data_IF_045021580879
#
_entry.id   IF_045021580879
#
_cell.length_a   1.000
_cell.length_b   1.000
_cell.length_c   1.000
_cell.angle_alpha   90.00
_cell.angle_beta   90.00
_cell.angle_gamma   90.00
#
_symmetry.space_group_name_H-M   'P 1'
#
loop_
_entity.id
_entity.type
_entity.pdbx_description
1 polymer ?
#
# COMPACT_ATOMS: atom_id res chain seq x y z
N UNK A 1 -22.23 1.75 14.21
CA UNK A 1 -20.64 1.92 14.04
C UNK A 1 -19.94 2.11 12.48
N UNK A 2 -20.04 3.45 11.97
CA UNK A 2 -19.46 3.62 10.54
C UNK A 2 -18.15 3.76 10.86
N UNK A 3 -17.35 2.78 10.82
CA UNK A 3 -15.78 2.35 11.01
C UNK A 3 -15.28 2.76 9.50
N UNK A 4 -14.76 3.67 9.14
CA UNK A 4 -14.12 4.17 7.99
C UNK A 4 -14.13 3.24 6.75
N UNK A 5 -15.41 3.88 6.09
CA UNK A 5 -15.40 3.55 4.72
C UNK A 5 -14.70 3.97 3.71
N UNK A 6 -13.67 3.66 4.39
CA UNK A 6 -11.62 3.56 2.85
C UNK A 6 -12.75 3.41 1.81
N UNK A 7 -12.56 4.27 1.00
CA UNK A 7 -13.37 4.58 -0.22
C UNK A 7 -12.37 3.76 -1.46
N UNK A 8 -12.20 2.24 -1.14
CA UNK A 8 -11.39 1.28 -2.14
C UNK A 8 -11.56 1.81 -3.68
N UNK A 9 -12.90 2.23 -4.15
CA UNK A 9 -13.16 2.90 -5.38
C UNK A 9 -12.27 3.68 -5.91
N UNK A 10 -11.98 4.76 -4.78
CA UNK A 10 -11.34 6.00 -5.43
C UNK A 10 -9.38 5.80 -5.03
N UNK A 11 -9.45 4.73 -4.43
CA UNK A 11 -8.22 4.19 -4.13
C UNK A 11 -7.52 3.72 -5.44
N UNK A 12 -8.39 2.91 -6.32
CA UNK A 12 -8.08 2.22 -7.26
C UNK A 12 -8.08 2.63 -8.96
N UNK A 13 -8.70 3.93 -8.48
CA UNK A 13 -8.61 4.83 -9.63
C UNK A 13 -7.48 5.37 -9.36
N UNK A 14 -7.09 6.35 -8.15
CA UNK A 14 -5.82 6.98 -7.82
C UNK A 14 -4.66 6.19 -8.15
N UNK A 15 -4.51 4.92 -7.98
CA UNK A 15 -3.31 4.17 -8.30
C UNK A 15 -2.99 4.12 -10.16
N UNK A 16 -4.36 4.08 -10.83
CA UNK A 16 -4.33 4.22 -11.75
C UNK A 16 -3.78 5.41 -12.79
N UNK A 17 -4.47 6.07 -12.09
CA UNK A 17 -4.27 8.01 -12.89
C UNK A 17 -2.92 8.31 -12.07
N UNK A 18 -1.90 7.35 -10.81
CA UNK A 18 -0.94 7.89 -10.73
C UNK A 18 0.17 6.88 -11.77
N UNK A 19 -0.12 5.73 -12.26
CA UNK A 19 0.94 5.01 -12.64
C UNK A 19 0.31 5.32 -14.19
N UNK A 20 -0.31 6.10 -14.70
CA UNK A 20 -0.32 7.00 -16.39
C UNK A 20 -1.13 5.88 -16.98
N UNK A 21 -1.60 4.91 -16.73
CA UNK A 21 -1.97 4.16 -17.70
C UNK A 21 -3.87 4.32 -17.49
N UNK A 22 -4.39 3.71 -18.90
CA UNK A 22 -5.65 3.36 -18.99
C UNK A 22 -6.67 2.53 -18.42
N UNK A 23 -7.84 2.54 -18.90
CA UNK A 23 -8.70 1.25 -18.02
C UNK A 23 -8.93 0.05 -18.97
N UNK A 24 -8.57 0.40 -20.41
CA UNK A 24 -8.09 -0.90 -20.88
C UNK A 24 -6.43 -1.48 -21.02
N UNK A 25 -5.50 -0.77 -20.63
CA UNK A 25 -4.45 -1.22 -20.15
C UNK A 25 -4.52 -2.30 -18.77
N UNK A 26 -4.66 -1.36 -17.78
CA UNK A 26 -4.93 -2.09 -16.82
C UNK A 26 -5.97 -2.93 -16.89
N UNK A 27 -6.86 -3.35 -17.83
CA UNK A 27 -7.33 -4.29 -18.10
C UNK A 27 -6.80 -5.92 -18.35
N UNK A 28 -5.91 -5.67 -19.48
CA UNK A 28 -4.88 -5.99 -19.75
C UNK A 28 -4.36 -6.65 -19.39
N UNK A 29 -3.90 -5.94 -18.21
CA UNK A 29 -2.18 -6.25 -17.23
C UNK A 29 -3.18 -7.32 -16.32
N UNK A 30 -4.17 -7.00 -16.03
CA UNK A 30 -5.57 -8.11 -14.97
C UNK A 30 -5.84 -8.92 -15.77
N UNK A 31 -5.73 -9.20 -17.31
CA UNK A 31 -6.76 -10.20 -17.81
C UNK A 31 -8.05 -10.31 -17.53
N UNK A 32 -8.42 -8.99 -17.16
CA UNK A 32 -9.99 -8.69 -17.30
C UNK A 32 -10.66 -7.69 -18.22
N UNK A 33 -11.94 -8.01 -18.30
CA UNK A 33 -12.22 -6.88 -18.98
C UNK A 33 -12.26 -5.39 -18.81
N UNK A 34 -12.38 -4.21 -19.83
CA UNK A 34 -12.46 -2.81 -19.44
C UNK A 34 -13.66 -2.36 -18.62
N UNK A 35 -14.59 -3.27 -18.66
CA UNK A 35 -15.80 -2.99 -18.11
C UNK A 35 -15.67 -3.31 -16.11
N UNK A 36 -15.18 -4.60 -15.91
CA UNK A 36 -14.65 -4.76 -14.39
C UNK A 36 -13.79 -3.53 -14.16
N UNK A 37 -12.66 -3.09 -14.59
CA UNK A 37 -12.43 -1.83 -14.24
C UNK A 37 -13.00 -0.87 -13.72
N UNK A 38 -13.79 -0.29 -15.03
CA UNK A 38 -14.54 0.61 -14.64
C UNK A 38 -15.91 0.35 -14.02
N UNK A 39 -16.35 -0.82 -13.02
CA UNK A 39 -16.99 -1.26 -11.96
C UNK A 39 -16.51 -0.65 -10.82
N UNK A 40 -15.35 -1.58 -10.90
CA UNK A 40 -14.49 -1.54 -9.43
C UNK A 40 -13.97 -0.23 -9.15
N UNK A 41 -13.92 1.04 -10.34
CA UNK A 41 -13.76 2.57 -9.87
C UNK A 41 -14.99 2.83 -9.64
N UNK A 42 -15.99 2.68 -10.17
CA UNK A 42 -16.92 3.33 -9.68
C UNK A 42 -17.49 2.46 -8.40
N UNK A 43 -17.15 1.84 -7.81
CA UNK A 43 -17.95 0.82 -6.68
C UNK A 43 -19.20 0.14 -6.76
N UNK A 44 -19.33 -0.60 -8.17
CA UNK A 44 -20.81 -1.33 -8.25
C UNK A 44 -20.11 -2.61 -8.21
N UNK A 45 -19.12 -2.73 -8.18
CA UNK A 45 -18.42 -4.06 -8.06
C UNK A 45 -17.36 -4.23 -6.72
N UNK A 46 -17.28 -5.12 -5.58
CA UNK A 46 -16.02 -4.98 -5.11
C UNK A 46 -15.53 -5.99 -5.02
N UNK A 47 -14.20 -5.20 -5.34
CA UNK A 47 -12.82 -6.06 -5.55
C UNK A 47 -12.68 -6.70 -4.47
N UNK A 48 -11.97 -7.90 -4.79
CA UNK A 48 -11.37 -9.15 -3.61
C UNK A 48 -10.26 -8.30 -3.40
N UNK A 49 -9.43 -9.54 -2.68
CA UNK A 49 -7.94 -8.86 -2.25
C UNK A 49 -7.19 -9.31 -2.85
N UNK A 50 -7.13 -10.39 -3.29
CA UNK A 50 -6.13 -11.19 -4.83
C UNK A 50 -6.32 -10.46 -5.77
N UNK A 51 -7.31 -9.44 -6.27
CA UNK A 51 -7.06 -8.56 -7.64
C UNK A 51 -6.62 -7.36 -7.14
N UNK A 52 -7.02 -6.94 -5.50
CA UNK A 52 -5.83 -5.80 -5.14
C UNK A 52 -5.03 -5.55 -5.25
N UNK A 53 -4.38 -6.94 -4.90
CA UNK A 53 -2.59 -6.88 -4.80
C UNK A 53 -2.29 -6.87 -6.17
N UNK A 54 -3.02 -7.77 -6.97
CA UNK A 54 -2.10 -7.76 -8.41
C UNK A 54 -2.46 -5.82 -9.17
N UNK A 55 -3.99 -5.26 -8.85
CA UNK A 55 -3.82 -4.06 -9.00
C UNK A 55 -2.58 -3.01 -8.73
N UNK A 56 -2.60 -3.25 -7.26
CA UNK A 56 -1.27 -2.58 -6.33
C UNK A 56 -0.40 -2.72 -7.08
N UNK A 57 0.12 -4.36 -7.94
CA UNK A 57 1.43 -4.54 -8.42
C UNK A 57 1.85 -3.80 -10.03
N UNK A 58 0.62 -3.80 -10.33
CA UNK A 58 0.50 -3.43 -11.95
C UNK A 58 1.05 -1.75 -11.96
N UNK A 59 -0.08 -1.13 -11.08
CA UNK A 59 0.56 0.44 -10.51
C UNK A 59 1.75 0.62 -9.64
N UNK A 60 2.74 -0.48 -9.01
CA UNK A 60 3.64 0.11 -8.85
C UNK A 60 3.25 0.66 -7.25
N UNK A 61 1.91 0.79 -6.45
CA UNK A 61 1.72 0.98 -5.31
C UNK A 61 1.18 -0.04 -4.17
N UNK A 62 2.16 -0.88 -4.30
CA UNK A 62 2.49 -1.72 -3.12
C UNK A 62 2.19 -1.47 -2.08
N UNK A 63 3.77 -0.41 -1.38
CA UNK A 63 3.92 0.30 -0.38
C UNK A 63 2.36 1.24 -0.08
N UNK A 64 2.15 1.72 -0.70
CA UNK A 64 0.50 2.58 -0.42
C UNK A 64 -0.53 1.19 -0.20
N UNK A 65 -0.91 0.04 -0.95
CA UNK A 65 -1.58 -0.34 -0.24
C UNK A 65 -1.14 -1.35 0.67
N UNK A 66 -0.17 -1.53 1.12
CA UNK A 66 0.68 -2.42 2.34
C UNK A 66 -0.16 -1.43 3.76
N UNK A 67 -0.02 0.11 3.54
CA UNK A 67 0.01 1.16 4.56
C UNK A 67 -1.74 1.40 4.65
N UNK A 68 -2.76 1.14 3.51
CA UNK A 68 -4.25 0.84 3.64
C UNK A 68 -4.52 -0.31 4.68
N UNK A 69 -3.76 -1.74 3.98
CA UNK A 69 -4.07 -2.64 4.59
C UNK A 69 -3.69 -2.89 6.31
N UNK A 70 -2.75 -2.88 6.52
CA UNK A 70 -2.32 -2.83 7.92
C UNK A 70 -2.13 -1.94 9.00
N UNK A 71 -2.37 -0.62 8.21
CA UNK A 71 -1.60 0.57 9.19
C UNK A 71 -0.76 1.08 8.83
N UNK A 72 -0.16 1.85 9.19
CA UNK A 72 1.46 2.42 9.52
C UNK A 72 1.94 1.96 10.81
N UNK A 73 1.47 0.90 11.18
CA UNK A 73 2.21 0.50 12.33
C UNK A 73 3.37 -0.15 12.18
N UNK A 74 3.78 -0.40 10.77
CA UNK A 74 5.32 -0.80 10.41
C UNK A 74 6.78 0.36 10.57
N UNK A 75 5.78 1.58 10.33
CA UNK A 75 7.07 2.39 10.21
C UNK A 75 7.50 2.86 11.25
N UNK A 76 6.68 2.27 12.56
CA UNK A 76 6.90 2.89 14.35
C UNK A 76 7.76 2.23 14.79
N UNK A 77 8.41 0.73 14.50
CA UNK A 77 9.32 0.29 14.89
C UNK A 77 10.48 0.27 14.48
N UNK A 78 10.80 1.27 13.49
CA UNK A 78 12.24 1.26 12.62
C UNK A 78 13.02 2.21 13.86
N UNK A 79 12.31 3.16 14.28
CA UNK A 79 12.38 4.46 15.01
C UNK A 79 13.19 3.85 16.68
N UNK A 80 12.84 2.62 17.07
CA UNK A 80 12.69 2.34 18.20
C UNK A 80 14.56 1.46 18.02
N UNK A 81 14.79 0.84 17.07
CA UNK A 81 16.15 0.18 16.85
C UNK A 81 17.29 1.30 16.69
N UNK A 82 17.03 2.88 16.09
CA UNK A 82 17.85 3.55 16.36
C UNK A 82 18.41 3.96 17.59
N UNK A 83 17.35 3.52 18.36
CA UNK A 83 17.84 4.18 19.98
C UNK A 83 19.07 3.24 20.73
N UNK A 84 18.51 2.00 19.98
CA UNK A 84 19.64 0.87 20.62
C UNK A 84 21.84 1.28 20.41
N UNK A 85 21.86 2.45 19.53
CA UNK A 85 23.01 2.72 19.14
C UNK A 85 24.08 3.03 20.13
N UNK A 86 23.60 4.11 20.94
CA UNK A 86 23.79 4.86 22.27
C UNK A 86 24.37 3.91 23.30
N UNK A 87 23.86 2.93 23.63
CA UNK A 87 24.78 1.86 24.54
C UNK A 87 25.43 1.34 24.73
N UNK A 88 26.02 0.98 23.08
CA UNK A 88 27.07 -0.29 23.17
C UNK A 88 28.50 0.84 22.46
N UNK A 89 28.41 1.94 22.01
CA UNK A 89 29.21 2.95 21.96
C UNK A 89 29.42 3.67 23.27
N UNK A 90 28.79 4.45 24.46
CA UNK A 90 28.71 4.70 25.23
C UNK A 90 29.54 3.47 26.56
N UNK A 91 28.76 2.27 26.43
CA UNK A 91 29.29 1.46 27.43
C UNK A 91 30.68 0.87 26.87
N UNK A 92 30.81 0.61 25.89
CA UNK A 92 32.44 0.45 25.49
C UNK A 92 33.58 2.04 25.25
N UNK A 93 32.81 2.65 25.75
CA UNK A 93 33.99 4.17 25.94
C UNK A 93 34.27 4.04 27.40
N UNK A 94 33.56 4.22 28.21
CA UNK A 94 33.64 4.13 29.81
C UNK A 94 33.75 2.52 30.36
N UNK A 95 34.26 1.97 29.51
CA UNK A 95 34.94 0.26 30.40
C UNK A 95 36.36 0.82 29.54
N UNK A 96 36.46 1.33 28.74
CA UNK A 96 38.24 1.71 27.92
C UNK A 96 38.89 2.61 28.92
N UNK A 97 38.45 3.59 30.09
CA UNK A 97 39.43 4.56 30.78
C UNK A 97 39.55 4.28 31.75
#
# INVERSE_FOLDING_TARGET
MSALSFDFKKVLKKFRENAKITQEEMADELNITQSHVSKYERGRKVIDLETFMRWAQVTNSEVQAAAILFGTDVCAQAAQLMTLVPAFAGGMFTWML
#
